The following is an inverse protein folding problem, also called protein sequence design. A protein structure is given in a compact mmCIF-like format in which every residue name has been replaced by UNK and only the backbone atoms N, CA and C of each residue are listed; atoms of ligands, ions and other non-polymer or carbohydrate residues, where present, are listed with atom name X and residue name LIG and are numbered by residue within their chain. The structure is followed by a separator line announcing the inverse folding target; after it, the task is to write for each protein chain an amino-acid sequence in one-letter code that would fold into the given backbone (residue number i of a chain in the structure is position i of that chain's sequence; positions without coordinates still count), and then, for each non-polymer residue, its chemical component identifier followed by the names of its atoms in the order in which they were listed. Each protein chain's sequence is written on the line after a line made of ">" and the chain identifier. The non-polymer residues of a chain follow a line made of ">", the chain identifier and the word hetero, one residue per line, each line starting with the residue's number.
data_IF_946670438872
#
_entry.id   IF_946670438872
#
_cell.length_a   1.000
_cell.length_b   1.000
_cell.length_c   1.000
_cell.angle_alpha   90.00
_cell.angle_beta   90.00
_cell.angle_gamma   90.00
#
_symmetry.space_group_name_H-M   'P 1'
#
loop_
_entity.id
_entity.type
_entity.pdbx_description
1 polymer ?
#
# COMPACT_ATOMS: atom_id res chain seq x y z
N UNK A 1 34.78 -8.40 -63.94
CA UNK A 1 33.60 -8.78 -62.92
C UNK A 1 33.75 -8.80 -61.54
N UNK A 2 33.42 -7.75 -61.49
CA UNK A 2 32.63 -6.93 -59.59
C UNK A 2 31.85 -8.40 -59.33
N UNK A 3 32.21 -8.42 -57.99
CA UNK A 3 31.43 -9.40 -57.49
C UNK A 3 30.46 -8.40 -56.39
N UNK A 4 29.34 -8.08 -56.19
CA UNK A 4 28.74 -7.44 -55.72
C UNK A 4 27.66 -8.36 -54.28
N UNK A 5 28.32 -8.04 -52.72
CA UNK A 5 28.56 -8.25 -52.05
C UNK A 5 26.97 -7.89 -51.27
N UNK A 6 26.14 -8.90 -51.17
CA UNK A 6 24.78 -8.67 -50.67
C UNK A 6 24.81 -8.36 -48.82
N UNK A 7 24.37 -7.13 -48.45
CA UNK A 7 24.58 -6.75 -47.32
C UNK A 7 23.11 -7.32 -46.68
N UNK A 8 22.97 -8.52 -46.00
CA UNK A 8 21.99 -8.96 -45.31
C UNK A 8 21.57 -7.24 -43.53
N UNK A 9 20.57 -6.96 -44.00
CA UNK A 9 20.15 -6.67 -42.83
C UNK A 9 19.47 -7.57 -41.97
N UNK A 10 20.09 -8.15 -40.90
CA UNK A 10 19.36 -8.71 -39.69
C UNK A 10 18.39 -7.75 -38.86
N UNK A 11 17.41 -7.38 -39.10
CA UNK A 11 16.66 -6.65 -38.07
C UNK A 11 16.80 -7.38 -36.70
N UNK A 12 17.45 -6.99 -35.91
CA UNK A 12 17.26 -7.18 -34.49
C UNK A 12 15.67 -6.72 -33.80
N UNK A 13 15.09 -7.49 -33.85
CA UNK A 13 13.32 -7.32 -33.33
C UNK A 13 13.98 -7.73 -31.86
N UNK A 14 14.37 -6.64 -30.99
CA UNK A 14 14.03 -6.60 -29.46
C UNK A 14 12.68 -6.72 -28.95
N UNK A 15 12.77 -7.74 -28.14
CA UNK A 15 11.30 -7.65 -27.55
C UNK A 15 10.83 -6.77 -26.76
N UNK A 16 9.71 -6.05 -27.40
CA UNK A 16 8.93 -5.08 -26.62
C UNK A 16 8.86 -5.94 -25.15
N UNK A 17 9.19 -5.29 -24.27
CA UNK A 17 8.65 -6.01 -22.82
C UNK A 17 7.29 -5.80 -23.11
N UNK A 18 6.26 -6.78 -23.14
CA UNK A 18 5.05 -6.25 -23.17
C UNK A 18 4.87 -5.80 -21.25
N UNK A 19 4.35 -4.38 -21.10
CA UNK A 19 4.09 -4.11 -20.28
C UNK A 19 2.85 -4.75 -19.86
N UNK A 20 2.89 -5.37 -18.76
CA UNK A 20 1.80 -6.04 -18.14
C UNK A 20 0.37 -5.11 -17.86
N UNK A 21 -0.49 -5.46 -18.78
CA UNK A 21 -1.33 -3.95 -18.24
C UNK A 21 -2.31 -4.69 -16.93
N UNK A 22 -2.21 -3.29 -16.24
CA UNK A 22 -3.11 -4.04 -15.30
C UNK A 22 -4.77 -4.60 -15.76
N UNK A 23 -4.93 -5.88 -14.49
CA UNK A 23 -6.72 -6.63 -15.48
C UNK A 23 -6.31 -7.06 -14.24
N UNK A 24 -8.22 -7.16 -13.85
CA UNK A 24 -8.65 -7.74 -13.54
C UNK A 24 -8.91 -9.19 -13.13
N UNK A 25 -8.77 -9.95 -11.91
CA UNK A 25 -9.29 -11.35 -12.07
C UNK A 25 -10.82 -11.36 -12.93
N UNK A 26 -10.62 -13.02 -13.90
CA UNK A 26 -11.98 -13.36 -14.68
C UNK A 26 -13.13 -13.73 -13.96
N UNK A 27 -13.09 -13.73 -12.57
CA UNK A 27 -14.39 -13.64 -12.11
C UNK A 27 -14.92 -12.46 -11.95
N UNK A 28 -14.29 -11.13 -11.85
CA UNK A 28 -14.80 -9.67 -11.86
C UNK A 28 -15.32 -9.09 -13.51
N UNK A 29 -16.24 -8.06 -13.37
CA UNK A 29 -16.26 -7.29 -14.35
C UNK A 29 -16.03 -5.95 -14.31
N UNK A 30 -15.91 -5.30 -15.15
CA UNK A 30 -15.04 -3.83 -15.38
C UNK A 30 -15.83 -3.12 -16.57
N UNK A 31 -16.98 -3.11 -16.88
CA UNK A 31 -17.69 -2.39 -17.70
C UNK A 31 -17.57 -1.08 -17.91
N UNK A 32 -17.56 -0.06 -17.29
CA UNK A 32 -17.25 1.15 -17.57
C UNK A 32 -15.89 1.51 -17.45
N UNK A 33 -14.90 0.69 -17.29
CA UNK A 33 -13.42 1.24 -17.39
C UNK A 33 -12.37 1.68 -16.23
N UNK A 34 -13.13 1.49 -14.95
CA UNK A 34 -12.57 2.56 -14.19
C UNK A 34 -12.00 1.41 -12.94
N UNK A 35 -11.55 0.45 -13.64
CA UNK A 35 -10.22 -0.51 -13.16
C UNK A 35 -10.78 -0.68 -12.07
N UNK A 36 -11.87 -1.09 -11.79
CA UNK A 36 -12.38 -1.97 -10.37
C UNK A 36 -13.43 -2.72 -10.53
N UNK A 37 -13.83 -3.39 -9.83
CA UNK A 37 -14.73 -4.78 -9.79
C UNK A 37 -16.29 -3.96 -9.95
N UNK A 38 -17.26 -4.42 -10.70
CA UNK A 38 -18.69 -4.07 -10.99
C UNK A 38 -19.21 -4.33 -9.80
N UNK A 39 -20.48 -4.16 -9.14
CA UNK A 39 -21.60 -4.35 -8.47
C UNK A 39 -21.79 -5.68 -9.30
N UNK A 40 -22.36 -6.60 -8.60
CA UNK A 40 -22.26 -8.24 -9.10
C UNK A 40 -24.40 -7.81 -9.43
N UNK A 41 -24.56 -7.50 -11.53
CA UNK A 41 -26.26 -7.76 -11.44
C UNK A 41 -27.01 -8.48 -10.79
N UNK A 42 -26.74 -9.33 -10.57
CA UNK A 42 -27.19 -10.54 -10.33
C UNK A 42 -27.38 -10.09 -8.82
N UNK A 43 -28.46 -9.80 -8.12
CA UNK A 43 -28.97 -9.81 -6.96
C UNK A 43 -28.33 -11.06 -5.61
N UNK A 44 -28.97 -11.97 -6.74
CA UNK A 44 -28.10 -13.50 -5.35
C UNK A 44 -26.86 -13.60 -5.15
N UNK A 45 -26.12 -12.74 -6.05
CA UNK A 45 -24.42 -12.58 -5.53
C UNK A 45 -24.27 -11.15 -4.68
N UNK A 46 -24.97 -10.64 -4.61
CA UNK A 46 -24.44 -9.53 -3.22
C UNK A 46 -25.43 -10.27 -2.30
N UNK A 47 -24.15 -9.13 -1.08
CA UNK A 47 -24.32 -10.03 0.09
C UNK A 47 -24.27 -8.31 1.10
N UNK A 48 -25.91 -8.93 2.04
CA UNK A 48 -25.96 -8.19 3.27
C UNK A 48 -25.90 -8.57 4.30
N UNK A 49 -24.45 -9.01 5.44
CA UNK A 49 -23.98 -9.05 6.24
C UNK A 49 -25.10 -8.69 7.33
N UNK A 50 -25.22 -9.44 8.85
CA UNK A 50 -25.63 -8.85 9.54
C UNK A 50 -24.36 -8.09 10.78
N UNK A 51 -23.25 -8.74 10.30
CA UNK A 51 -21.86 -7.86 11.02
C UNK A 51 -20.80 -7.73 10.15
N UNK A 52 -20.55 -6.06 9.61
CA UNK A 52 -19.56 -6.08 8.90
C UNK A 52 -17.80 -5.93 10.14
N UNK A 53 -17.09 -6.98 8.94
CA UNK A 53 -15.87 -6.92 9.05
C UNK A 53 -15.06 -5.69 9.00
N UNK A 54 -14.49 -5.29 9.50
CA UNK A 54 -13.46 -4.32 9.15
C UNK A 54 -12.06 -4.66 9.41
N UNK A 55 -11.10 -4.75 8.60
CA UNK A 55 -9.72 -4.58 8.74
C UNK A 55 -8.64 -3.32 8.06
N UNK A 56 -7.67 -2.91 9.17
CA UNK A 56 -7.03 -2.12 8.74
C UNK A 56 -5.65 -2.88 8.35
N UNK A 57 -4.50 -1.89 7.57
CA UNK A 57 -3.56 -2.48 6.84
C UNK A 57 -2.44 -2.98 7.69
N UNK A 58 -2.03 -3.88 7.90
CA UNK A 58 -1.20 -4.47 8.88
C UNK A 58 0.57 -3.33 8.29
N UNK A 59 0.28 -2.24 8.44
CA UNK A 59 1.87 -1.93 8.36
C UNK A 59 2.35 -1.52 9.75
N UNK A 60 1.91 -1.99 10.90
CA UNK A 60 2.74 -2.08 12.24
C UNK A 60 1.95 -3.05 12.99
N UNK A 61 2.04 -3.56 13.79
CA UNK A 61 1.03 -4.65 14.78
C UNK A 61 0.02 -3.83 14.77
N UNK A 62 -0.91 -4.64 14.46
CA UNK A 62 -2.27 -4.87 14.46
C UNK A 62 -3.20 -4.41 15.93
N UNK A 63 -2.57 -5.16 16.93
CA UNK A 63 -3.08 -4.52 18.14
C UNK A 63 -3.54 -2.71 18.35
N UNK A 64 -2.02 -2.16 17.67
CA UNK A 64 -2.28 -0.66 18.00
C UNK A 64 -3.06 -0.04 17.62
N UNK A 65 -3.85 -0.88 16.89
CA UNK A 65 -4.96 0.19 15.45
C UNK A 65 -6.20 -0.31 16.26
N UNK A 66 -6.58 -1.50 17.20
CA UNK A 66 -7.72 -1.64 17.67
C UNK A 66 -8.35 -0.34 18.63
N UNK A 67 -7.88 0.02 19.39
CA UNK A 67 -8.26 1.24 20.21
C UNK A 67 -8.23 2.82 19.39
N UNK A 68 -7.91 2.70 18.66
CA UNK A 68 -7.53 4.12 17.29
C UNK A 68 -8.78 4.11 16.05
N UNK A 69 -9.10 2.53 15.65
CA UNK A 69 -10.01 2.29 14.72
C UNK A 69 -11.78 2.75 15.67
N UNK A 70 -11.65 2.13 17.20
CA UNK A 70 -12.79 2.55 18.07
C UNK A 70 -14.05 2.87 17.75
N UNK A 71 -13.93 4.25 17.62
CA UNK A 71 -15.14 5.73 17.72
C UNK A 71 -15.64 5.34 16.70
N UNK A 72 -14.55 5.53 15.52
CA UNK A 72 -14.99 5.28 13.80
C UNK A 72 -15.99 3.74 13.74
N UNK A 73 -15.61 2.84 13.83
CA UNK A 73 -16.51 1.39 14.29
C UNK A 73 -17.87 1.72 14.76
N UNK A 74 -17.56 2.35 16.01
CA UNK A 74 -19.40 2.25 16.56
C UNK A 74 -19.76 3.50 16.07
N UNK A 75 -19.15 4.56 15.31
CA UNK A 75 -20.13 5.30 14.04
C UNK A 75 -20.37 4.87 12.75
N UNK A 76 -19.62 3.81 11.90
CA UNK A 76 -19.92 2.99 11.04
C UNK A 76 -21.02 1.63 11.69
N UNK A 77 -20.97 1.55 12.85
CA UNK A 77 -22.26 0.88 13.26
C UNK A 77 -23.57 1.16 13.18
N UNK A 78 -23.59 2.69 14.12
CA UNK A 78 -24.82 3.47 14.01
C UNK A 78 -25.45 3.98 12.76
N UNK A 79 -24.21 3.81 11.38
CA UNK A 79 -24.57 4.78 10.36
C UNK A 79 -25.44 3.75 9.23
N UNK A 80 -24.50 2.63 9.22
CA UNK A 80 -25.12 1.13 8.46
C UNK A 80 -26.01 0.63 9.08
N UNK A 81 -26.59 0.57 10.99
CA UNK A 81 -27.44 -0.05 11.42
C UNK A 81 -27.28 -1.76 11.83
N UNK A 82 -25.79 -1.77 11.11
CA UNK A 82 -25.19 -3.23 11.14
C UNK A 82 -23.70 -3.12 12.41
N UNK A 83 -24.26 -4.56 12.62
CA UNK A 83 -22.66 -4.90 14.05
C UNK A 83 -21.13 -4.67 13.14
N UNK A 84 -20.47 -4.20 14.01
CA UNK A 84 -19.17 -3.93 12.75
C UNK A 84 -17.86 -4.24 14.09
N UNK A 85 -17.24 -5.26 13.32
CA UNK A 85 -16.36 -5.86 13.99
C UNK A 85 -14.78 -5.55 13.66
N UNK A 86 -13.77 -5.21 14.01
CA UNK A 86 -12.22 -5.04 13.81
C UNK A 86 -11.44 -6.69 13.81
N UNK A 87 -10.95 -6.98 12.59
CA UNK A 87 -10.23 -7.94 12.74
C UNK A 87 -8.82 -7.61 12.49
N UNK A 88 -8.38 -8.32 13.36
CA UNK A 88 -6.21 -7.76 13.05
C UNK A 88 -5.80 -9.03 12.29
N UNK A 89 -5.54 -8.35 11.48
CA UNK A 89 -4.54 -8.74 10.30
C UNK A 89 -3.37 -8.78 10.18
N UNK A 90 -2.41 -9.90 10.10
CA UNK A 90 -0.53 -10.19 10.14
C UNK A 90 -0.35 -9.25 8.80
N UNK A 91 -0.37 -9.66 7.70
CA UNK A 91 -0.11 -9.74 6.50
C UNK A 91 -1.14 -9.04 5.30
N UNK A 92 -0.56 -8.40 4.52
CA UNK A 92 -1.39 -8.13 3.53
C UNK A 92 -1.78 -9.33 2.44
N UNK A 93 -1.58 -10.15 2.39
CA UNK A 93 -1.91 -11.46 1.76
C UNK A 93 -2.79 -12.13 2.53
N UNK A 94 -2.94 -12.22 3.86
CA UNK A 94 -4.36 -12.96 4.59
C UNK A 94 -5.18 -12.18 4.37
N UNK A 95 -4.75 -10.41 4.84
CA UNK A 95 -6.44 -9.78 4.39
C UNK A 95 -6.74 -9.86 2.68
N UNK A 96 -6.17 -9.78 1.99
CA UNK A 96 -6.52 -9.81 0.50
C UNK A 96 -7.31 -11.43 0.23
N UNK A 97 -7.09 -12.37 0.85
CA UNK A 97 -7.21 -13.52 1.04
C UNK A 97 -8.38 -13.88 2.02
N UNK A 98 -8.64 -12.89 3.09
CA UNK A 98 -9.94 -12.56 3.81
C UNK A 98 -11.24 -12.10 3.12
N UNK A 99 -10.54 -10.87 1.95
CA UNK A 99 -11.71 -10.28 1.60
C UNK A 99 -11.86 -11.21 0.38
N UNK A 100 -11.09 -11.48 -0.63
CA UNK A 100 -11.25 -12.81 -1.53
C UNK A 100 -12.17 -13.94 -0.84
N UNK A 101 -12.62 -14.31 -0.02
CA UNK A 101 -13.46 -15.52 0.63
C UNK A 101 -14.59 -14.60 1.69
N UNK A 102 -15.06 -13.55 1.07
CA UNK A 102 -15.75 -12.96 1.81
C UNK A 102 -15.88 -13.01 2.98
N UNK A 103 -14.93 -13.16 3.69
CA UNK A 103 -14.89 -13.01 5.11
C UNK A 103 -14.54 -11.93 6.06
N UNK A 104 -13.73 -10.91 4.82
CA UNK A 104 -13.97 -9.06 5.23
C UNK A 104 -14.95 -8.11 3.95
N UNK A 105 -15.01 -7.28 4.48
CA UNK A 105 -16.07 -6.44 3.90
C UNK A 105 -15.79 -4.91 3.74
N UNK A 106 -14.78 -4.16 4.64
CA UNK A 106 -14.48 -3.17 4.98
C UNK A 106 -12.92 -3.16 4.81
N UNK A 107 -11.63 -2.80 4.20
CA UNK A 107 -10.80 -2.59 4.44
C UNK A 107 -9.54 -1.55 3.74
N UNK A 108 -8.70 -1.12 4.77
CA UNK A 108 -7.64 -0.32 4.12
C UNK A 108 -6.46 -1.00 3.89
N UNK A 109 -6.59 -1.23 2.66
CA UNK A 109 -5.20 -1.88 1.88
C UNK A 109 -3.97 -0.59 1.56
N UNK A 110 -2.85 -0.57 2.09
CA UNK A 110 -1.99 -0.09 1.85
C UNK A 110 -1.44 0.37 0.49
N UNK A 111 -0.49 1.18 0.27
CA UNK A 111 -0.71 1.60 -1.25
C UNK A 111 -0.66 0.66 -2.40
N UNK A 112 1.08 0.08 -1.90
CA UNK A 112 1.28 -1.46 -3.00
C UNK A 112 0.45 -2.55 -2.68
N UNK A 113 -0.71 -2.69 -1.77
CA UNK A 113 -1.19 -3.93 -2.00
C UNK A 113 -2.67 -3.72 -2.43
N UNK A 114 -2.71 -2.69 -2.39
CA UNK A 114 -4.11 -1.89 -3.24
C UNK A 114 -4.46 -2.33 -4.50
N UNK A 115 -3.22 -2.25 -5.32
CA UNK A 115 -3.76 -3.01 -6.80
C UNK A 115 -4.08 -4.40 -6.56
N UNK A 116 -3.12 -5.04 -5.99
CA UNK A 116 -3.19 -6.58 -5.80
C UNK A 116 -4.53 -7.08 -5.17
N UNK A 117 -4.80 -6.01 -4.30
CA UNK A 117 -6.71 -6.24 -3.62
C UNK A 117 -7.50 -6.05 -4.83
N UNK A 118 -8.02 -4.76 -5.40
CA UNK A 118 -8.46 -4.47 -6.58
C UNK A 118 -8.51 -5.07 -7.41
N UNK A 119 -7.31 -5.97 -8.42
CA UNK A 119 -7.29 -7.32 -9.16
C UNK A 119 -8.05 -8.58 -8.99
N UNK A 120 -7.50 -9.19 -7.23
CA UNK A 120 -7.82 -10.14 -7.01
C UNK A 120 -8.82 -10.74 -6.20
N UNK A 121 -9.33 -9.98 -5.14
CA UNK A 121 -10.11 -9.73 -3.99
C UNK A 121 -11.42 -8.74 -4.27
N UNK A 122 -11.49 -8.52 -5.67
CA UNK A 122 -12.83 -7.40 -5.94
C UNK A 122 -12.58 -6.00 -4.76
N UNK A 123 -11.67 -5.93 -4.36
CA UNK A 123 -11.89 -4.61 -3.30
C UNK A 123 -11.93 -3.33 -4.55
N UNK A 124 -12.76 -2.82 -3.60
CA UNK A 124 -13.48 -0.78 -4.24
C UNK A 124 -13.08 -0.09 -3.30
N UNK A 125 -11.68 0.29 -3.86
CA UNK A 125 -11.39 2.02 -3.13
C UNK A 125 -12.16 3.12 -3.32
N UNK A 126 -12.55 3.70 -2.48
CA UNK A 126 -13.36 4.95 -2.53
C UNK A 126 -12.71 6.17 -1.53
N UNK A 127 -12.00 6.06 -0.45
CA UNK A 127 -11.39 7.11 0.35
C UNK A 127 -10.24 6.78 0.67
N UNK A 128 -9.45 7.89 1.05
CA UNK A 128 -7.75 7.75 1.32
C UNK A 128 -8.05 8.82 2.40
N UNK A 129 -7.11 9.00 3.67
CA UNK A 129 -6.73 9.97 4.48
C UNK A 129 -5.97 10.92 3.90
N UNK A 130 -6.55 12.47 4.34
CA UNK A 130 -5.73 13.64 3.68
C UNK A 130 -5.87 14.97 5.08
N UNK A 131 -4.91 15.13 5.05
CA UNK A 131 -4.89 16.82 6.01
C UNK A 131 -6.36 17.67 5.18
N UNK A 132 -6.09 18.42 6.26
CA UNK A 132 -7.21 19.16 5.99
C UNK A 132 -7.66 20.54 4.90
N UNK A 133 -6.53 20.38 4.23
CA UNK A 133 -6.49 21.20 3.29
C UNK A 133 -6.38 20.32 2.20
N UNK A 134 -6.79 19.26 1.96
CA UNK A 134 -7.29 17.64 1.22
C UNK A 134 -5.76 17.81 0.70
N UNK A 135 -4.96 17.84 0.86
CA UNK A 135 -3.33 17.01 0.09
C UNK A 135 -3.41 15.86 1.18
N UNK A 136 -2.89 15.04 0.00
CA UNK A 136 -3.02 13.67 0.75
C UNK A 136 -1.31 13.30 0.18
N UNK A 137 -1.00 11.98 1.08
CA UNK A 137 0.54 11.02 0.71
C UNK A 137 0.88 11.23 1.62
N UNK A 138 2.39 10.26 1.31
CA UNK A 138 3.27 10.17 2.25
C UNK A 138 4.70 9.93 0.75
N UNK A 139 5.93 9.51 2.12
CA UNK A 139 7.33 9.41 1.21
C UNK A 139 7.65 8.09 1.58
N UNK A 140 8.09 7.67 1.01
CA UNK A 140 9.28 6.58 1.29
C UNK A 140 10.60 7.02 1.42
N UNK A 141 11.13 6.70 2.32
CA UNK A 141 12.60 7.05 3.14
C UNK A 141 13.73 5.88 2.75
N UNK A 142 14.26 5.76 2.40
CA UNK A 142 15.69 5.18 2.95
C UNK A 142 16.55 5.73 4.52
N UNK A 143 16.49 4.94 5.39
CA UNK A 143 16.82 5.35 6.91
C UNK A 143 18.32 4.34 7.55
N UNK A 144 19.29 4.93 8.11
CA UNK A 144 19.98 4.40 8.64
C UNK A 144 20.20 4.72 10.27
N UNK A 145 20.93 4.58 11.09
CA UNK A 145 21.34 5.02 12.49
C UNK A 145 23.02 5.90 11.76
N UNK A 146 23.11 6.71 13.40
CA UNK A 146 24.18 7.54 12.93
C UNK A 146 25.57 6.47 13.68
N UNK A 147 26.81 6.96 12.62
CA UNK A 147 27.97 5.87 12.71
C UNK A 147 27.94 5.10 11.95
N UNK A 148 26.70 4.27 11.55
CA UNK A 148 26.73 3.08 10.58
C UNK A 148 27.80 2.96 9.13
N UNK A 149 28.40 4.22 9.05
CA UNK A 149 28.89 5.03 8.38
C UNK A 149 28.36 4.55 6.73
N UNK A 150 27.15 4.67 6.61
CA UNK A 150 26.39 4.98 5.21
C UNK A 150 26.11 6.67 5.46
N UNK A 151 26.28 7.10 4.49
CA UNK A 151 26.27 8.57 4.63
C UNK A 151 25.55 9.35 3.23
N UNK A 152 25.42 8.12 2.28
CA UNK A 152 24.33 8.50 1.14
C UNK A 152 24.15 6.76 0.84
N UNK A 153 23.25 7.24 -0.43
CA UNK A 153 22.45 5.49 -0.93
C UNK A 153 23.06 4.50 -1.35
N UNK A 154 24.67 5.12 -2.42
CA UNK A 154 25.55 4.03 -2.89
C UNK A 154 26.45 3.87 -1.66
N UNK A 155 26.33 4.03 -0.30
CA UNK A 155 27.28 3.19 0.98
C UNK A 155 26.55 1.84 0.84
N UNK A 156 25.37 1.84 0.11
CA UNK A 156 24.65 0.60 1.10
C UNK A 156 25.41 -0.66 0.33
N UNK A 157 25.86 -0.68 -0.94
CA UNK A 157 26.45 -1.68 -1.61
C UNK A 157 27.32 -2.60 -0.96
N UNK A 158 26.71 -3.60 -1.26
CA UNK A 158 27.77 -4.70 -0.58
C UNK A 158 27.17 -4.79 1.51
N UNK A 159 25.89 -3.95 1.60
CA UNK A 159 25.94 -3.95 2.77
C UNK A 159 24.16 -4.91 2.95
N UNK A 160 23.58 -5.19 3.96
CA UNK A 160 22.22 -5.43 3.68
C UNK A 160 21.30 -4.24 3.88
N UNK A 161 20.44 -4.39 3.20
CA UNK A 161 18.77 -3.31 3.24
C UNK A 161 17.95 -4.07 3.75
N UNK A 162 17.04 -3.64 4.75
CA UNK A 162 16.01 -4.29 5.23
C UNK A 162 14.73 -3.63 4.37
N UNK A 163 13.88 -4.79 4.08
CA UNK A 163 12.25 -4.33 3.67
C UNK A 163 11.40 -4.77 3.93
N UNK A 164 10.40 -4.32 4.17
CA UNK A 164 9.26 -5.01 5.01
C UNK A 164 8.78 -5.61 4.25
N UNK A 165 7.74 -5.71 3.35
CA UNK A 165 7.14 -7.12 2.87
C UNK A 165 7.40 -6.73 1.23
N UNK A 166 7.09 -7.98 0.59
CA UNK A 166 7.28 -7.94 -1.29
C UNK A 166 5.83 -6.84 -1.87
N UNK A 167 4.87 -6.73 -0.97
CA UNK A 167 3.96 -6.13 -1.42
C UNK A 167 3.75 -4.63 -1.26
N UNK A 168 4.77 -4.26 -0.18
CA UNK A 168 5.04 -2.67 0.05
C UNK A 168 5.40 -1.99 -0.37
N UNK A 169 4.87 -0.61 -0.80
CA UNK A 169 5.16 0.70 -1.81
C UNK A 169 6.77 0.68 -1.52
N UNK A 170 6.70 1.05 -0.14
CA UNK A 170 7.67 1.91 0.41
C UNK A 170 8.30 1.23 0.53
N UNK A 171 8.11 0.13 1.62
CA UNK A 171 9.07 -1.17 1.58
C UNK A 171 9.85 -1.44 0.29
N UNK A 172 9.30 -2.16 -0.55
CA UNK A 172 10.03 -2.61 -1.50
C UNK A 172 9.82 -2.28 -2.75
N UNK A 173 9.06 -1.99 -3.30
CA UNK A 173 8.70 -1.81 -5.20
C UNK A 173 9.25 -0.54 -5.58
N UNK A 174 8.99 0.39 -4.47
CA UNK A 174 9.40 1.84 -4.98
C UNK A 174 11.04 1.96 -4.80
N UNK A 175 11.53 1.90 -3.23
CA UNK A 175 13.00 1.38 -3.06
C UNK A 175 13.95 0.49 -4.34
N UNK A 176 13.12 -0.58 -4.62
CA UNK A 176 13.94 -1.33 -5.81
C UNK A 176 13.81 -0.36 -6.86
N UNK A 177 12.92 -0.14 -7.34
CA UNK A 177 13.04 0.82 -8.45
C UNK A 177 13.62 1.75 -8.80
N UNK A 178 13.98 2.64 -7.84
CA UNK A 178 14.53 3.85 -7.66
C UNK A 178 16.16 3.32 -7.58
N UNK A 179 16.50 2.81 -6.87
CA UNK A 179 17.71 1.95 -6.24
C UNK A 179 17.97 1.12 -7.93
N UNK A 180 17.58 0.45 -8.65
CA UNK A 180 17.88 0.43 -10.13
C UNK A 180 17.94 0.98 -11.23
N UNK A 181 17.18 2.38 -11.03
CA UNK A 181 16.61 3.62 -11.83
C UNK A 181 18.36 4.09 -12.18
N UNK A 182 18.25 4.69 -10.21
CA UNK A 182 18.96 5.99 -10.16
C UNK A 182 20.07 5.74 -9.83
N UNK A 183 20.62 4.69 -9.23
CA UNK A 183 21.61 4.60 -8.39
C UNK A 183 22.29 3.04 -9.05
N UNK A 184 21.60 2.55 -10.40
CA UNK A 184 22.12 1.17 -10.85
C UNK A 184 22.58 0.26 -9.81
N UNK A 185 21.59 -0.21 -8.93
CA UNK A 185 21.75 -0.90 -7.84
C UNK A 185 20.51 -1.92 -7.90
N UNK A 186 21.21 -3.17 -7.59
CA UNK A 186 20.26 -4.77 -7.80
C UNK A 186 19.90 -5.29 -6.55
N UNK A 187 18.95 -5.53 -6.04
CA UNK A 187 19.34 -6.70 -4.77
C UNK A 187 19.59 -7.78 -5.59
N UNK A 188 20.13 -8.51 -4.43
CA UNK A 188 21.00 -9.69 -4.23
C UNK A 188 22.56 -9.77 -5.24
N UNK A 189 22.48 -8.81 -6.15
CA UNK A 189 23.99 -8.48 -6.52
C UNK A 189 24.68 -7.13 -6.08
N UNK A 190 24.38 -6.39 -6.22
CA UNK A 190 24.33 -4.83 -5.14
C UNK A 190 24.76 -5.10 -3.80
N UNK A 191 23.58 -4.98 -3.76
CA UNK A 191 23.53 -5.36 -1.79
C UNK A 191 22.34 -6.59 -1.23
N UNK A 192 23.02 -6.75 -0.14
CA UNK A 192 21.60 -8.16 0.50
C UNK A 192 20.48 -7.68 0.63
N UNK A 193 19.31 -8.28 0.60
CA UNK A 193 17.71 -8.12 0.57
C UNK A 193 17.38 -8.42 1.93
N UNK A 194 17.01 -8.04 2.95
CA UNK A 194 16.71 -9.10 4.31
C UNK A 194 15.01 -8.36 4.22
N UNK A 195 13.97 -9.41 4.41
CA UNK A 195 12.81 -8.86 4.70
C UNK A 195 12.27 -9.07 6.84
N UNK A 196 12.08 -7.70 6.83
CA UNK A 196 11.59 -7.37 8.26
C UNK A 196 10.24 -7.70 8.57
N UNK A 197 9.23 -7.92 7.59
CA UNK A 197 7.91 -8.31 7.54
C UNK A 197 7.01 -7.05 7.89
N UNK A 198 7.35 -6.19 8.63
CA UNK A 198 6.79 -4.54 8.81
C UNK A 198 7.70 -3.10 9.03
N UNK A 199 6.94 -2.21 8.62
CA UNK A 199 7.91 -1.24 8.84
C UNK A 199 8.25 -0.74 10.26
N UNK A 200 7.34 -0.72 11.46
CA UNK A 200 7.63 -0.80 12.75
C UNK A 200 9.15 -1.73 12.72
N UNK A 201 9.07 -2.89 12.60
CA UNK A 201 9.89 -4.12 12.69
C UNK A 201 11.67 -3.28 12.05
N UNK A 202 11.72 -2.69 10.56
CA UNK A 202 12.23 -2.18 10.01
C UNK A 202 13.21 -1.30 11.16
N UNK A 203 12.24 -0.18 11.15
CA UNK A 203 12.67 1.17 11.84
C UNK A 203 13.05 0.97 12.91
N UNK A 204 12.65 0.05 13.83
CA UNK A 204 13.45 -1.17 15.17
C UNK A 204 14.41 -1.17 15.33
N UNK A 205 14.58 -2.27 14.02
CA UNK A 205 16.03 -3.04 13.50
C UNK A 205 17.11 -1.87 13.15
N UNK A 206 16.89 -1.09 12.87
CA UNK A 206 17.71 0.24 12.20
C UNK A 206 18.05 1.14 14.08
N UNK A 207 17.33 1.31 14.14
CA UNK A 207 17.54 1.98 15.74
C UNK A 207 18.18 1.24 16.34
N UNK A 208 18.01 -0.10 16.58
CA UNK A 208 18.70 -1.13 17.40
C UNK A 208 20.04 -1.50 16.76
N UNK A 209 20.57 -0.85 15.61
CA UNK A 209 21.65 -1.31 14.70
C UNK A 209 21.50 -2.94 14.29
N UNK A 210 20.42 -3.42 14.59
CA UNK A 210 20.23 -4.93 13.59
C UNK A 210 20.50 -4.98 11.99
N UNK A 211 19.64 -3.67 11.23
CA UNK A 211 20.15 -3.49 9.86
C UNK A 211 21.18 -2.32 9.73
N UNK A 212 21.71 -2.06 9.19
CA UNK A 212 22.23 -1.11 8.57
C UNK A 212 21.63 0.34 7.89
N UNK A 213 20.69 -0.52 7.21
CA UNK A 213 19.31 0.30 6.48
C UNK A 213 18.62 -0.22 6.51
N UNK A 214 16.99 0.67 6.00
CA UNK A 214 16.01 -0.14 5.67
C UNK A 214 15.24 1.09 4.49
N UNK A 215 14.57 0.90 4.00
CA UNK A 215 13.37 1.68 3.15
C UNK A 215 11.87 1.66 4.30
N UNK A 216 11.59 2.26 4.17
CA UNK A 216 10.04 2.59 5.20
C UNK A 216 9.23 4.08 4.50
N UNK A 217 8.42 3.72 5.27
CA UNK A 217 7.24 4.96 4.81
C UNK A 217 7.57 5.88 6.27
N UNK A 218 7.76 7.25 5.51
CA UNK A 218 7.58 8.29 6.79
C UNK A 218 6.66 8.21 7.55
N UNK A 219 5.62 7.92 7.36
CA UNK A 219 4.44 8.40 7.63
C UNK A 219 4.54 7.33 9.57
N UNK A 220 4.96 6.22 9.27
CA UNK A 220 5.10 5.27 10.18
C UNK A 220 6.29 5.41 11.21
N UNK A 221 7.26 5.86 10.47
CA UNK A 221 8.38 6.78 11.01
C UNK A 221 7.98 7.97 12.13
N UNK A 222 7.33 9.13 11.40
CA UNK A 222 6.76 9.90 12.30
C UNK A 222 5.84 9.52 13.57
N UNK A 223 5.28 8.95 13.11
CA UNK A 223 4.19 7.92 14.13
C UNK A 223 5.11 7.74 15.80
N UNK A 224 6.28 6.60 15.05
CA UNK A 224 6.86 5.80 16.03
C UNK A 224 7.57 6.75 16.90
N UNK A 225 8.00 8.11 16.09
CA UNK A 225 8.95 9.37 16.90
C UNK A 225 7.69 10.14 17.68
N UNK A 226 6.86 10.46 17.25
CA UNK A 226 5.61 10.89 18.23
C UNK A 226 5.16 10.25 19.22
N UNK A 227 5.44 8.99 19.55
CA UNK A 227 5.03 7.92 20.21
C UNK A 227 5.96 7.35 21.41
N UNK A 228 7.08 8.07 20.94
CA UNK A 228 8.77 7.89 21.71
C UNK A 228 9.26 6.20 21.87
N UNK A 229 8.40 6.18 20.81
CA UNK A 229 8.85 4.08 20.42
C UNK A 229 10.48 4.45 19.78
N UNK A 230 10.54 5.23 18.88
CA UNK A 230 12.37 5.44 18.26
C UNK A 230 12.59 7.28 18.55
N UNK A 231 13.55 7.71 18.93
CA UNK A 231 14.31 9.03 18.70
C UNK A 231 14.44 9.40 17.57
N UNK A 232 14.91 10.81 17.47
CA UNK A 232 15.40 11.42 16.43
C UNK A 232 17.30 11.01 16.02
N UNK A 233 17.48 10.95 17.26
CA UNK A 233 19.23 10.69 17.38
C UNK A 233 19.28 9.25 16.89
N UNK A 234 18.63 8.18 16.73
CA UNK A 234 18.66 7.09 16.25
C UNK A 234 18.90 6.84 15.07
N UNK A 235 18.28 7.81 14.21
CA UNK A 235 17.54 7.66 12.95
C UNK A 235 18.37 8.96 12.07
N UNK A 236 18.78 8.16 10.75
CA UNK A 236 19.54 9.24 9.70
C UNK A 236 18.57 9.28 8.84
N UNK A 237 18.17 9.74 8.25
CA UNK A 237 17.02 9.94 6.31
C UNK A 237 18.32 9.85 5.56
N UNK A 238 18.69 9.00 4.26
CA UNK A 238 19.61 9.02 3.38
C UNK A 238 19.09 9.16 2.03
N UNK A 239 17.64 9.02 2.32
CA UNK A 239 16.96 9.36 1.21
C UNK A 239 15.33 9.50 1.21
N UNK A 240 14.76 10.40 0.49
CA UNK A 240 13.25 10.58 0.61
C UNK A 240 12.67 11.08 -0.90
N UNK A 241 11.53 10.13 -1.17
CA UNK A 241 10.92 9.91 -2.55
C UNK A 241 9.90 10.92 -2.81
N UNK A 242 9.19 11.09 -3.90
CA UNK A 242 8.36 11.97 -3.69
C UNK A 242 6.98 11.07 -3.51
N UNK A 243 6.34 12.51 -3.08
CA UNK A 243 5.07 11.22 -2.71
C UNK A 243 3.86 10.50 -3.57
N UNK A 244 3.68 9.74 -2.62
CA UNK A 244 2.87 8.54 -3.24
C UNK A 244 1.72 9.02 -2.42
N UNK A 245 0.16 8.09 -2.91
CA UNK A 245 -0.68 8.22 -2.01
C UNK A 245 -0.93 7.45 -0.98
N UNK A 246 -1.86 7.57 0.30
CA UNK A 246 -1.44 7.15 1.78
C UNK A 246 -2.56 5.35 1.50
N UNK A 247 -2.35 5.02 2.30
CA UNK A 247 -3.88 3.50 2.50
C UNK A 247 -5.16 4.30 1.83
N UNK A 248 -5.69 3.05 0.68
CA UNK A 248 -6.62 3.41 0.21
C UNK A 248 -7.63 2.51 1.37
N UNK A 249 -8.81 3.08 1.20
CA UNK A 249 -10.18 2.21 2.10
C UNK A 249 -11.13 1.93 1.10
N UNK A 250 -11.54 0.78 1.43
CA UNK A 250 -12.58 0.55 0.16
C UNK A 250 -13.75 -0.65 0.67
N UNK A 251 -14.20 -1.04 0.41
CA UNK A 251 -15.42 -2.37 0.51
C UNK A 251 -15.12 -3.50 -0.56
N UNK A 252 -15.60 -4.67 -0.19
CA UNK A 252 -16.03 -5.79 -1.57
C UNK A 252 -16.72 -5.62 -2.07
N UNK A 253 -16.61 -5.70 -3.55
CA UNK A 253 -17.39 -5.43 -4.61
C UNK A 253 -19.43 -5.81 -4.79
N UNK A 254 -19.54 -7.16 -3.77
CA UNK A 254 -20.03 -7.51 -3.68
C UNK A 254 -21.77 -7.30 -2.43
N UNK A 255 -21.06 -6.30 -2.12
CA UNK A 255 -22.11 -5.32 -0.84
C UNK A 255 -23.43 -5.33 -1.83
N UNK A 256 -24.59 -5.03 -0.51
CA UNK A 256 -25.86 -4.78 -1.58
C UNK A 256 -25.35 -2.95 -1.74
N UNK A 257 -26.01 -2.31 -2.64
CA UNK A 257 -25.81 -1.03 -3.37
C UNK A 257 -25.95 0.07 -2.13
N UNK A 258 -26.98 -0.30 -1.54
CA UNK A 258 -27.80 0.50 0.14
C UNK A 258 -26.69 1.04 1.21
N UNK A 259 -25.74 -0.70 0.88
CA UNK A 259 -24.87 -1.09 2.10
C UNK A 259 -23.67 -0.34 1.54
N UNK A 260 -23.14 -0.82 0.84
CA UNK A 260 -22.22 -0.07 0.02
C UNK A 260 -22.29 2.04 0.32
N UNK A 261 -23.23 2.45 -0.37
CA UNK A 261 -23.96 3.74 0.09
C UNK A 261 -23.82 4.15 1.59
N UNK A 262 -24.07 3.57 2.23
CA UNK A 262 -24.06 3.50 3.74
C UNK A 262 -22.76 3.91 4.73
N UNK A 263 -21.53 2.71 4.28
CA UNK A 263 -20.64 2.80 4.05
C UNK A 263 -19.45 3.94 3.97
N UNK A 264 -19.71 4.38 2.51
CA UNK A 264 -19.69 5.52 1.90
C UNK A 264 -19.85 6.61 3.04
N UNK A 265 -21.24 7.14 3.25
CA UNK A 265 -21.34 7.52 4.06
C UNK A 265 -20.82 7.59 5.65
N UNK A 266 -20.46 6.73 5.83
CA UNK A 266 -20.02 6.49 7.23
C UNK A 266 -18.79 6.93 7.25
N UNK A 267 -17.37 6.59 6.35
CA UNK A 267 -16.33 7.78 6.04
C UNK A 267 -16.40 9.35 6.19
N UNK A 268 -17.46 9.46 5.01
CA UNK A 268 -17.35 10.92 4.93
C UNK A 268 -17.77 11.87 5.79
N UNK A 269 -19.10 11.44 6.95
CA UNK A 269 -19.73 11.88 8.03
C UNK A 269 -18.92 11.75 9.10
N UNK A 270 -17.67 10.90 9.32
CA UNK A 270 -17.00 10.68 10.68
C UNK A 270 -16.67 11.77 10.84
N UNK A 271 -16.58 12.44 12.15
CA UNK A 271 -16.23 14.08 12.94
C UNK A 271 -14.36 13.31 13.61
N UNK A 272 -13.14 13.69 13.12
CA UNK A 272 -12.64 13.54 13.87
C UNK A 272 -11.89 14.00 15.07
N UNK A 273 -12.28 15.50 15.51
CA UNK A 273 -11.93 15.99 16.41
C UNK A 273 -12.20 15.33 17.80
N UNK A 274 -11.12 14.90 18.57
CA UNK A 274 -11.10 14.44 19.36
C UNK A 274 -11.68 13.10 20.21
N UNK A 275 -11.23 12.37 18.79
CA UNK A 275 -11.24 10.89 18.49
C UNK A 275 -9.83 10.71 18.66
N UNK A 276 -9.54 8.83 18.91
CA UNK A 276 -8.17 8.04 18.74
C UNK A 276 -7.97 8.34 17.82
N UNK A 277 -8.64 8.58 16.75
CA UNK A 277 -8.57 8.05 15.63
C UNK A 277 -7.32 9.65 14.84
N UNK A 278 -8.26 10.65 15.44
CA UNK A 278 -7.21 12.05 15.27
C UNK A 278 -6.04 12.01 15.79
N UNK A 279 -6.23 11.74 17.02
CA UNK A 279 -4.83 11.47 17.67
C UNK A 279 -3.41 10.76 17.27
N UNK A 280 -3.95 9.90 16.56
CA UNK A 280 -2.72 8.48 15.88
C UNK A 280 -2.43 9.16 14.72
N UNK A 281 -3.57 9.71 13.87
CA UNK A 281 -3.67 10.12 11.96
C UNK A 281 -2.66 11.29 12.21
N UNK A 282 -3.36 12.42 12.94
CA UNK A 282 -2.51 13.76 12.91
C UNK A 282 -1.34 13.68 12.94
N UNK A 283 -0.30 12.87 13.55
CA UNK A 283 1.10 12.86 13.77
C UNK A 283 1.77 12.67 12.68
N UNK A 284 0.96 12.30 11.61
CA UNK A 284 1.39 12.35 10.12
C UNK A 284 0.77 12.79 9.29
N UNK A 285 -0.24 14.11 9.92
CA UNK A 285 -0.88 15.02 8.80
C UNK A 285 -1.95 14.68 8.50
N UNK A 286 -2.73 13.22 8.65
CA UNK A 286 -3.77 13.11 7.67
C UNK A 286 -4.83 13.83 9.26
N UNK A 287 -5.80 14.14 8.41
CA UNK A 287 -7.15 14.88 9.39
C UNK A 287 -8.87 14.77 8.95
N UNK A 288 -8.74 13.74 7.77
CA UNK A 288 -9.54 13.94 7.06
C UNK A 288 -10.01 12.42 6.11
N UNK A 289 -10.72 11.98 5.49
CA UNK A 289 -10.72 11.51 4.58
C UNK A 289 -11.30 12.11 3.67
N UNK A 290 -10.76 11.70 2.29
CA UNK A 290 -11.22 12.44 0.98
C UNK A 290 -11.69 11.26 -0.43
N UNK A 291 -12.67 11.85 -1.02
CA UNK A 291 -13.21 10.81 -2.29
C UNK A 291 -11.96 10.74 -2.97
N UNK A 292 -11.74 9.65 -3.57
CA UNK A 292 -10.32 9.12 -4.35
C UNK A 292 -11.25 8.16 -5.44
N UNK A 293 -10.65 8.20 -7.07
CA UNK A 293 -10.46 6.73 -7.42
C UNK A 293 -9.24 6.02 -7.69
N UNK A 294 -9.27 4.90 -7.90
CA UNK A 294 -8.35 3.89 -8.35
C UNK A 294 -7.62 4.37 -9.76
N UNK A 295 -8.39 4.45 -10.36
CA UNK A 295 -8.03 4.49 -12.15
C UNK A 295 -7.03 5.50 -12.09
N UNK A 296 -7.16 6.65 -11.10
CA UNK A 296 -6.44 8.12 -11.16
C UNK A 296 -5.15 8.05 -10.11
N UNK A 297 -5.81 7.59 -8.74
CA UNK A 297 -4.84 7.89 -7.65
C UNK A 297 -3.50 7.02 -7.71
N UNK A 298 -4.25 5.78 -8.01
CA UNK A 298 -3.10 4.53 -8.10
C UNK A 298 -2.48 4.39 -9.59
N UNK A 299 -2.32 5.13 -10.36
CA UNK A 299 -1.82 5.36 -11.82
C UNK A 299 -0.08 5.16 -11.72
N UNK A 300 0.62 5.93 -10.46
CA UNK A 300 1.79 5.41 -10.48
C UNK A 300 2.55 4.19 -9.77
N UNK A 301 1.26 3.88 -8.93
CA UNK A 301 1.77 2.80 -8.63
C UNK A 301 1.78 1.73 -9.59
N UNK A 302 0.79 1.55 -10.28
CA UNK A 302 0.43 0.73 -11.52
C UNK A 302 1.75 0.60 -12.42
N UNK A 303 2.31 2.04 -12.82
CA UNK A 303 3.60 2.27 -13.09
C UNK A 303 4.65 1.96 -13.07
N UNK A 304 4.35 1.99 -11.51
CA UNK A 304 5.90 0.99 -10.62
C UNK A 304 6.00 -0.39 -10.85
N UNK A 305 4.54 -0.82 -10.59
CA UNK A 305 4.44 -2.22 -10.43
C UNK A 305 4.74 -2.85 -11.70
N UNK A 306 4.38 -2.41 -13.04
CA UNK A 306 4.41 -2.73 -14.34
C UNK A 306 6.15 -2.73 -14.46
N UNK A 307 7.14 -1.65 -14.42
CA UNK A 307 8.45 -1.03 -14.50
C UNK A 307 9.31 -2.17 -13.02
N UNK A 308 8.81 -2.78 -12.36
CA UNK A 308 9.36 -3.86 -11.57
C UNK A 308 8.99 -5.28 -11.96
N UNK A 309 7.87 -5.39 -13.14
CA UNK A 309 7.73 -6.71 -14.01
C UNK A 309 6.45 -7.52 -12.74
N UNK A 310 5.68 -6.99 -11.83
CA UNK A 310 4.66 -6.81 -10.93
C UNK A 310 3.37 -7.66 -12.14
N UNK A 311 3.24 -9.06 -11.89
CA UNK A 311 1.68 -9.82 -12.15
C UNK A 311 1.10 -9.92 -11.31
N UNK A 312 -0.55 -9.38 -11.28
CA UNK A 312 -1.58 -9.48 -10.17
C UNK A 312 -1.77 -11.19 -10.64
N UNK A 313 -1.47 -12.22 -10.26
CA UNK A 313 -1.53 -13.60 -9.84
C UNK A 313 -2.26 -13.98 -8.85
N UNK A 314 -3.67 -13.93 -9.25
CA UNK A 314 -4.50 -14.28 -8.34
C UNK A 314 -4.79 -15.93 -8.03
N UNK A 315 -4.03 -16.67 -7.54
CA UNK A 315 -4.05 -17.91 -7.57
C UNK A 315 -3.31 -18.28 -6.02
#
# INVERSE_FOLDING_TARGET
>A
MKKLKLLACISLLLPVAANAEFKLDDRYQDKDGDLIADIPADASQQVDPSTLIFAYTPVEDPAVYREVWSEFLDHLAETTGKKVQFFPVQSNAAQIEAMRAGRLHIAGFNTGSNPLAVACAGFRPFTMMAAEDGSFGYEMEIITYPDSGIEDVEDIRGKELAFTSQTSNSGFKAPSAILKADYNMVAGSDFEPVFSGKHDNSILGVANQDYPAAAVANSVLNRMLSRDVVSDDQIVSLYKSQTFPTTGYGIAHNLKPELQEAIQEAFFSFEWEGTALEEEFSKSGEAQFVPITFQEHWEVIRKIDAANGVAYNCQ
#
